data_IF_265306185956
#
_entry.id   IF_265306185956
#
_cell.length_a   1.000
_cell.length_b   1.000
_cell.length_c   1.000
_cell.angle_alpha   90.00
_cell.angle_beta   90.00
_cell.angle_gamma   90.00
#
_symmetry.space_group_name_H-M   'P 1'
#
loop_
_entity.id
_entity.type
_entity.pdbx_description
1 polymer ?
#
# COMPACT_ATOMS: atom_id res chain seq x y z
N UNK A 1 14.48 -16.93 -14.34
CA UNK A 1 14.78 -16.86 -12.83
C UNK A 1 12.93 -17.16 -12.68
N UNK A 2 13.16 -18.27 -12.06
CA UNK A 2 11.60 -19.02 -11.57
C UNK A 2 10.54 -18.40 -11.35
N UNK A 3 9.74 -18.02 -11.31
CA UNK A 3 8.74 -17.54 -10.41
C UNK A 3 8.50 -18.77 -9.79
N UNK A 4 9.13 -18.54 -8.35
CA UNK A 4 8.72 -19.54 -7.43
C UNK A 4 7.66 -18.88 -6.60
N UNK A 5 6.27 -19.03 -6.89
CA UNK A 5 5.60 -18.38 -5.33
C UNK A 5 4.20 -18.40 -6.07
N UNK A 6 3.65 -18.91 -7.50
CA UNK A 6 2.25 -18.80 -7.37
C UNK A 6 1.85 -19.98 -8.10
N UNK A 7 0.14 -20.55 -8.31
CA UNK A 7 0.08 -21.61 -8.87
C UNK A 7 -0.62 -21.08 -10.25
N UNK A 8 -0.49 -21.82 -11.43
CA UNK A 8 -1.10 -21.12 -12.75
C UNK A 8 -2.57 -21.47 -13.37
N UNK A 9 -3.30 -20.76 -13.52
CA UNK A 9 -4.89 -20.73 -12.89
C UNK A 9 -5.13 -20.71 -14.71
N UNK A 10 -6.29 -21.10 -14.78
CA UNK A 10 -7.05 -20.97 -16.30
C UNK A 10 -6.51 -19.69 -16.98
N UNK A 11 -6.32 -19.48 -18.01
CA UNK A 11 -6.17 -17.48 -18.34
C UNK A 11 -5.10 -17.38 -18.53
N UNK A 12 -3.98 -17.86 -17.93
CA UNK A 12 -2.93 -17.89 -18.36
C UNK A 12 -1.98 -16.72 -17.52
N UNK A 13 -2.78 -16.82 -15.92
CA UNK A 13 -2.01 -15.86 -14.78
C UNK A 13 -2.27 -16.85 -13.95
N UNK A 14 -1.01 -15.99 -12.74
CA UNK A 14 -0.15 -16.90 -11.62
C UNK A 14 -1.45 -16.31 -10.21
N UNK A 15 -2.13 -17.04 -9.01
CA UNK A 15 -2.30 -17.38 -8.42
C UNK A 15 -1.41 -16.91 -7.36
N UNK A 16 -1.13 -16.48 -6.39
CA UNK A 16 -0.10 -16.49 -5.48
C UNK A 16 -0.54 -17.31 -4.20
N UNK A 17 0.31 -18.03 -4.07
CA UNK A 17 0.44 -18.62 -2.68
C UNK A 17 0.00 -18.35 -1.16
N UNK A 18 0.19 -17.07 -1.09
CA UNK A 18 -0.29 -16.17 -0.26
C UNK A 18 -1.49 -16.38 0.56
N UNK A 19 -2.72 -16.37 -0.28
CA UNK A 19 -4.08 -16.76 -0.26
C UNK A 19 -4.32 -17.92 0.27
N UNK A 20 -3.50 -18.61 -0.18
CA UNK A 20 -3.83 -20.42 -0.22
C UNK A 20 -3.24 -21.25 1.74
N UNK A 21 -4.15 -22.09 2.31
CA UNK A 21 -3.67 -22.48 3.50
C UNK A 21 -2.73 -23.49 3.23
N UNK A 22 -1.61 -23.68 3.85
CA UNK A 22 -0.77 -25.11 3.57
C UNK A 22 -1.42 -26.09 4.06
N UNK A 23 -1.27 -27.37 3.55
CA UNK A 23 -1.85 -28.75 3.89
C UNK A 23 -0.98 -28.72 5.21
N UNK A 24 -1.98 -28.71 6.60
CA UNK A 24 -1.72 -29.11 7.92
C UNK A 24 -1.86 -27.79 8.71
N UNK A 25 -1.39 -26.57 8.39
CA UNK A 25 -1.58 -25.50 9.03
C UNK A 25 -2.86 -24.67 9.55
N UNK A 26 -3.07 -24.14 10.38
CA UNK A 26 -4.35 -23.54 10.82
C UNK A 26 -4.26 -22.44 10.16
N UNK A 27 -6.18 -22.35 10.30
CA UNK A 27 -6.44 -20.65 9.38
C UNK A 27 -6.04 -19.32 10.30
N UNK A 28 -5.67 -19.77 11.94
CA UNK A 28 -4.60 -18.46 12.59
C UNK A 28 -3.65 -18.67 12.15
N UNK A 29 -2.49 -19.71 12.21
CA UNK A 29 -1.49 -19.90 11.56
C UNK A 29 -1.29 -19.25 10.46
N UNK A 30 -1.70 -19.09 9.20
CA UNK A 30 -1.92 -18.69 7.91
C UNK A 30 -2.25 -17.38 7.88
N UNK A 31 -3.08 -16.59 8.80
CA UNK A 31 -2.94 -15.22 9.20
C UNK A 31 -1.67 -14.85 10.15
N UNK A 32 -1.38 -15.11 10.55
CA UNK A 32 -0.53 -14.96 11.42
C UNK A 32 1.12 -14.62 10.42
N UNK A 33 1.31 -15.95 9.70
CA UNK A 33 2.13 -15.47 8.53
C UNK A 33 1.96 -14.49 7.86
N UNK A 34 0.66 -14.53 7.25
CA UNK A 34 0.69 -13.24 6.27
C UNK A 34 1.06 -12.02 6.72
N UNK A 35 0.19 -11.98 8.14
CA UNK A 35 0.51 -10.80 8.80
C UNK A 35 2.14 -10.33 9.29
N UNK A 36 2.97 -10.93 9.42
CA UNK A 36 4.25 -11.22 9.73
C UNK A 36 5.01 -10.30 8.02
N UNK A 37 4.51 -11.29 7.30
CA UNK A 37 5.26 -10.76 5.87
C UNK A 37 4.84 -9.44 5.71
N UNK A 38 3.88 -9.23 5.58
CA UNK A 38 2.92 -8.02 5.49
C UNK A 38 3.52 -6.95 6.19
N UNK A 39 3.74 -7.41 7.43
CA UNK A 39 4.24 -5.94 8.39
C UNK A 39 5.63 -5.11 7.56
N UNK A 40 6.86 -6.73 7.52
CA UNK A 40 7.78 -6.52 6.85
C UNK A 40 8.05 -5.81 6.06
N UNK A 41 7.17 -6.13 5.15
CA UNK A 41 7.12 -5.78 3.61
C UNK A 41 6.43 -4.20 3.89
N UNK A 42 5.65 -4.20 4.62
CA UNK A 42 5.06 -2.27 4.74
C UNK A 42 6.11 -1.48 5.55
N UNK A 43 6.55 -2.37 6.33
CA UNK A 43 8.04 -1.46 6.98
C UNK A 43 8.96 -1.22 5.66
N UNK A 44 9.92 -2.18 5.36
CA UNK A 44 10.08 -2.23 4.07
C UNK A 44 10.02 -0.66 3.35
N UNK A 45 8.85 -0.73 2.73
CA UNK A 45 8.39 -0.37 1.37
C UNK A 45 8.40 1.22 1.78
N UNK A 46 7.54 1.37 3.50
CA UNK A 46 7.19 2.91 3.99
C UNK A 46 7.75 3.89 4.85
N UNK A 47 9.12 2.82 5.04
CA UNK A 47 10.30 3.38 5.84
C UNK A 47 10.89 4.59 5.67
N UNK A 48 11.03 4.61 3.79
CA UNK A 48 11.73 5.59 3.25
C UNK A 48 10.59 7.06 3.38
N UNK A 49 9.36 6.53 3.00
CA UNK A 49 8.45 7.67 3.37
C UNK A 49 8.30 8.37 4.38
N UNK A 50 8.35 7.50 5.52
CA UNK A 50 7.70 7.72 6.91
C UNK A 50 9.35 8.54 7.28
N UNK A 51 10.73 8.30 7.19
CA UNK A 51 11.59 8.86 7.62
C UNK A 51 11.81 10.72 7.42
N UNK A 52 11.32 10.92 6.72
CA UNK A 52 11.17 12.68 6.39
C UNK A 52 10.41 12.96 7.42
N UNK A 53 9.26 12.28 6.92
CA UNK A 53 7.87 13.47 8.12
C UNK A 53 7.96 12.78 10.26
N UNK A 54 8.90 11.78 10.38
CA UNK A 54 9.83 11.54 11.26
C UNK A 54 10.40 12.61 11.83
N UNK A 55 11.17 13.01 10.98
CA UNK A 55 12.33 14.04 10.89
C UNK A 55 11.30 15.29 11.57
N UNK A 56 10.70 15.50 10.64
CA UNK A 56 10.00 16.98 10.90
C UNK A 56 9.21 16.90 12.27
N UNK A 57 8.47 15.77 13.02
CA UNK A 57 8.08 15.46 14.17
C UNK A 57 8.92 15.43 15.05
N UNK A 58 10.16 15.28 15.02
CA UNK A 58 11.63 15.30 15.93
C UNK A 58 11.83 16.84 15.74
N UNK A 59 11.68 17.91 14.67
CA UNK A 59 12.28 19.03 14.71
C UNK A 59 11.24 20.10 15.55
N UNK A 60 10.00 19.48 15.68
CA UNK A 60 9.07 20.40 16.16
C UNK A 60 8.97 20.32 17.73
N UNK A 61 9.16 18.76 18.06
CA UNK A 61 9.49 18.60 19.45
C UNK A 61 10.71 19.34 20.24
N UNK A 62 11.52 19.01 19.43
CA UNK A 62 12.66 19.38 19.69
C UNK A 62 13.15 21.01 20.27
N UNK A 63 12.02 21.47 19.66
CA UNK A 63 12.32 22.73 19.88
C UNK A 63 11.47 22.73 21.35
N UNK A 64 10.48 22.36 22.25
CA UNK A 64 9.75 21.92 23.40
C UNK A 64 10.97 21.53 24.69
N UNK A 65 12.17 21.21 24.27
CA UNK A 65 13.03 21.16 25.16
C UNK A 65 13.08 19.88 25.94
N UNK A 66 12.60 18.98 25.03
CA UNK A 66 12.30 17.41 25.57
C UNK A 66 13.12 16.36 25.77
N UNK A 67 13.77 15.73 26.71
CA UNK A 67 14.51 14.59 26.80
C UNK A 67 14.42 13.56 26.52
N UNK A 68 12.88 13.46 25.84
CA UNK A 68 12.43 12.22 25.88
C UNK A 68 11.66 11.56 23.75
N UNK A 69 12.42 12.86 23.55
CA UNK A 69 12.24 12.73 22.03
C UNK A 69 12.27 11.21 21.11
N UNK A 70 13.10 10.19 21.72
CA UNK A 70 13.60 9.22 20.94
C UNK A 70 12.14 8.24 21.29
N UNK A 71 11.83 8.29 22.29
CA UNK A 71 10.67 7.56 23.05
C UNK A 71 9.25 7.86 21.94
N UNK A 72 9.16 9.27 22.00
CA UNK A 72 7.95 9.91 21.18
C UNK A 72 7.80 9.52 19.76
N UNK A 73 9.30 9.78 19.33
CA UNK A 73 9.20 9.15 17.98
C UNK A 73 9.14 7.96 17.81
N UNK A 74 9.09 6.89 18.02
CA UNK A 74 9.46 5.75 18.23
C UNK A 74 7.72 5.40 18.21
N UNK A 75 6.84 5.75 19.26
CA UNK A 75 5.30 5.77 19.60
C UNK A 75 4.72 6.33 18.33
N UNK A 76 4.99 7.20 17.77
CA UNK A 76 4.13 7.96 16.40
C UNK A 76 4.47 7.01 15.37
N UNK A 77 5.89 5.98 14.90
CA UNK A 77 6.47 5.15 13.96
C UNK A 77 5.25 4.28 14.07
N UNK A 78 5.28 3.52 15.53
CA UNK A 78 4.20 2.17 16.49
C UNK A 78 2.80 2.38 15.78
N UNK A 79 2.39 3.97 15.90
CA UNK A 79 0.65 4.23 15.66
C UNK A 79 0.90 3.89 13.87
N UNK A 80 2.15 4.77 13.27
CA UNK A 80 1.63 4.66 11.78
C UNK A 80 1.80 3.41 11.16
N UNK A 81 2.81 2.22 11.76
CA UNK A 81 2.83 0.50 11.37
C UNK A 81 1.38 0.30 11.76
N UNK A 82 0.88 0.31 13.02
CA UNK A 82 -0.51 -0.34 13.48
C UNK A 82 -1.63 -0.03 12.94
N UNK A 83 -1.73 1.50 11.75
CA UNK A 83 -2.65 1.36 11.02
C UNK A 83 -2.52 0.42 9.97
N UNK A 84 -1.25 0.22 9.79
CA UNK A 84 -0.83 -0.97 8.11
C UNK A 84 -1.02 -2.13 8.71
N UNK A 85 -1.05 -2.41 9.95
CA UNK A 85 -1.28 -4.13 10.57
C UNK A 85 -2.96 -4.03 10.35
N UNK A 86 -4.03 -3.27 10.80
CA UNK A 86 -5.29 -3.26 10.62
C UNK A 86 -5.31 -3.26 9.44
N UNK A 87 -5.16 -2.69 8.04
CA UNK A 87 -5.54 -2.67 6.71
C UNK A 87 -4.75 -4.07 6.68
N UNK A 88 -3.39 -4.54 6.72
CA UNK A 88 -3.48 -6.08 6.27
C UNK A 88 -4.65 -7.43 7.18
N UNK A 89 -4.88 -6.62 8.04
CA UNK A 89 -5.78 -7.60 8.83
C UNK A 89 -7.16 -7.52 8.41
N UNK A 90 -7.89 -7.03 7.23
CA UNK A 90 -8.73 -6.31 6.78
C UNK A 90 -8.11 -7.25 5.12
N UNK A 91 -6.90 -6.93 4.78
CA UNK A 91 -7.08 -7.51 3.62
C UNK A 91 -6.76 -8.79 3.48
N UNK A 92 -6.48 -9.93 4.29
CA UNK A 92 -6.43 -11.04 4.49
C UNK A 92 -7.42 -11.80 3.89
N UNK A 93 -8.44 -11.56 4.90
CA UNK A 93 -9.78 -12.58 4.48
C UNK A 93 -10.68 -12.03 3.02
N UNK A 94 -10.15 -10.61 2.77
CA UNK A 94 -10.60 -10.16 1.62
C UNK A 94 -9.86 -11.08 0.28
N UNK A 95 -8.57 -11.12 0.64
CA UNK A 95 -7.90 -11.98 -0.25
C UNK A 95 -8.06 -13.46 -0.66
N UNK A 96 -8.35 -14.55 0.91
CA UNK A 96 -8.66 -15.59 0.76
C UNK A 96 -10.00 -15.48 0.46
N UNK A 97 -11.19 -14.93 0.43
CA UNK A 97 -12.78 -14.60 -0.17
C UNK A 97 -12.42 -14.97 -1.40
N UNK A 98 -11.80 -13.63 -2.12
CA UNK A 98 -11.34 -13.49 -3.56
C UNK A 98 -11.12 -14.94 -3.90
N UNK A 99 -9.60 -15.34 -3.74
CA UNK A 99 -8.95 -16.89 -4.26
C UNK A 99 -10.62 -18.20 -4.12
N UNK A 100 -10.91 -18.17 -2.92
CA UNK A 100 -12.29 -19.22 -2.65
C UNK A 100 -13.36 -19.29 -3.96
N UNK A 101 -13.86 -17.63 -3.94
CA UNK A 101 -14.82 -17.32 -5.35
C UNK A 101 -14.10 -18.08 -6.14
N UNK A 102 -13.20 -17.88 -6.73
CA UNK A 102 -12.11 -18.19 -7.97
C UNK A 102 -12.07 -19.62 -8.31
N UNK A 103 -11.76 -20.30 -7.27
CA UNK A 103 -11.63 -21.97 -7.33
C UNK A 103 -13.35 -22.59 -7.45
N UNK A 104 -13.86 -21.73 -7.25
CA UNK A 104 -15.17 -22.15 -7.10
C UNK A 104 -15.75 -22.32 -8.71
N UNK A 105 -15.45 -21.30 -9.47
CA UNK A 105 -15.86 -20.31 -11.01
C UNK A 105 -15.15 -20.27 -11.67
N UNK A 106 -15.23 -21.69 -12.59
CA UNK A 106 -13.68 -21.63 -14.07
C UNK A 106 -14.14 -20.40 -14.73
N UNK A 107 -15.65 -19.82 -14.89
CA UNK A 107 -15.68 -19.26 -15.88
C UNK A 107 -15.69 -17.45 -15.08
N UNK A 108 -15.49 -17.20 -13.82
CA UNK A 108 -15.13 -16.39 -13.42
C UNK A 108 -13.27 -16.01 -13.10
N UNK A 109 -12.73 -17.36 -13.19
CA UNK A 109 -11.40 -17.06 -13.28
C UNK A 109 -10.96 -16.61 -14.69
N UNK A 110 -11.91 -16.57 -15.77
CA UNK A 110 -11.30 -16.02 -16.97
C UNK A 110 -11.45 -14.55 -17.21
N UNK A 111 -12.85 -13.98 -16.27
CA UNK A 111 -13.05 -13.16 -16.05
C UNK A 111 -11.99 -11.91 -15.15
N UNK A 112 -11.07 -12.90 -14.31
CA UNK A 112 -10.01 -12.03 -13.35
C UNK A 112 -9.27 -11.19 -14.21
N UNK A 113 -8.30 -11.85 -14.99
CA UNK A 113 -7.50 -10.65 -15.78
C UNK A 113 -7.86 -9.04 -16.26
N UNK A 114 -9.73 -9.10 -16.40
CA UNK A 114 -10.65 -7.97 -16.87
C UNK A 114 -10.98 -7.19 -15.77
N UNK A 115 -11.17 -7.98 -14.95
CA UNK A 115 -11.02 -7.64 -13.22
C UNK A 115 -10.22 -6.69 -12.61
N UNK A 116 -8.86 -7.51 -12.70
CA UNK A 116 -7.51 -6.88 -12.77
C UNK A 116 -7.27 -5.53 -13.51
N UNK A 117 -7.49 -5.72 -14.78
CA UNK A 117 -7.62 -4.41 -15.50
C UNK A 117 -8.59 -3.66 -15.35
N UNK A 118 -9.42 -3.58 -14.90
CA UNK A 118 -10.58 -2.95 -14.24
C UNK A 118 -9.93 -2.09 -12.57
N UNK A 119 -9.72 -2.89 -12.12
CA UNK A 119 -9.23 -2.01 -10.47
C UNK A 119 -7.98 -1.27 -10.72
N UNK A 120 -7.21 -1.92 -12.05
CA UNK A 120 -5.56 -0.95 -12.30
C UNK A 120 -6.15 0.46 -13.19
N UNK A 121 -7.42 0.14 -13.98
CA UNK A 121 -7.73 1.24 -14.42
C UNK A 121 -8.56 2.55 -13.48
N UNK A 122 -9.02 1.76 -12.92
CA UNK A 122 -9.84 3.00 -11.69
C UNK A 122 -8.64 3.45 -10.68
N UNK A 123 -7.63 2.54 -10.59
CA UNK A 123 -6.49 3.18 -9.68
C UNK A 123 -5.66 3.87 -10.11
N UNK A 124 -5.71 3.91 -11.51
CA UNK A 124 -4.87 4.88 -12.21
C UNK A 124 -5.90 6.54 -12.88
N UNK A 125 -6.88 6.07 -12.60
CA UNK A 125 -7.90 7.22 -12.52
C UNK A 125 -7.96 7.93 -11.26
N UNK A 126 -8.33 7.48 -10.16
CA UNK A 126 -7.87 7.56 -9.01
C UNK A 126 -6.74 8.71 -8.88
N UNK A 127 -5.56 8.52 -9.38
CA UNK A 127 -4.59 8.97 -9.53
C UNK A 127 -4.74 10.50 -10.14
N UNK A 128 -5.54 11.01 -11.07
CA UNK A 128 -5.80 11.80 -11.10
C UNK A 128 -6.71 12.84 -10.69
N UNK A 129 -7.27 12.17 -9.71
CA UNK A 129 -8.37 13.02 -8.73
C UNK A 129 -7.54 14.08 -7.98
N UNK A 130 -8.02 15.49 -8.00
CA UNK A 130 -8.42 16.40 -7.00
C UNK A 130 -7.88 15.92 -5.65
N UNK A 131 -8.49 14.79 -5.20
CA UNK A 131 -8.45 14.15 -4.03
C UNK A 131 -7.22 13.74 -3.39
N UNK A 132 -6.59 13.15 -4.18
CA UNK A 132 -5.01 13.07 -4.47
C UNK A 132 -4.25 13.44 -4.43
N UNK A 133 -4.38 14.86 -5.17
CA UNK A 133 -3.57 16.08 -5.22
C UNK A 133 -3.72 16.94 -3.93
N UNK A 134 -4.62 16.91 -3.13
CA UNK A 134 -5.18 17.89 -2.06
C UNK A 134 -4.11 17.04 -0.88
N UNK A 135 -4.40 15.89 -0.92
CA UNK A 135 -3.74 14.72 -0.25
C UNK A 135 -1.90 14.83 0.17
N UNK A 136 -1.52 15.00 -1.17
CA UNK A 136 0.24 15.03 -1.24
C UNK A 136 0.29 16.20 -0.98
N UNK A 137 -0.47 17.59 -1.27
CA UNK A 137 -0.30 18.61 -0.63
C UNK A 137 -0.07 18.81 0.63
N UNK A 138 -1.76 17.81 1.34
CA UNK A 138 -1.49 17.90 2.75
C UNK A 138 -0.04 17.23 3.27
N UNK A 139 0.21 16.37 3.07
CA UNK A 139 1.28 15.04 3.00
C UNK A 139 3.08 16.42 3.15
N UNK A 140 2.71 17.01 2.34
CA UNK A 140 4.07 17.94 2.34
C UNK A 140 4.25 19.02 3.08
N UNK A 141 2.91 19.51 3.36
CA UNK A 141 2.34 21.21 4.31
C UNK A 141 2.24 21.06 5.37
N UNK A 142 2.44 19.59 6.33
CA UNK A 142 1.70 18.95 7.57
C UNK A 142 2.67 19.35 8.13
N UNK A 143 3.07 20.14 9.20
CA UNK A 143 3.55 21.36 9.81
C UNK A 143 4.92 21.93 10.06
N UNK A 144 5.70 22.34 9.12
CA UNK A 144 6.89 23.42 9.32
C UNK A 144 6.54 24.31 10.24
N UNK A 145 7.60 24.40 10.66
CA UNK A 145 7.96 25.39 11.86
C UNK A 145 7.34 26.32 13.02
N UNK A 146 5.61 26.31 12.56
CA UNK A 146 5.18 27.31 13.38
C UNK A 146 4.33 26.44 14.99
N UNK A 147 3.95 25.73 15.20
CA UNK A 147 3.30 25.03 16.57
C UNK A 147 4.18 23.75 17.48
N UNK A 148 4.30 24.59 18.43
CA UNK A 148 5.33 23.61 19.24
C UNK A 148 4.13 22.34 19.64
N UNK A 149 4.07 21.57 19.48
CA UNK A 149 2.80 20.28 19.50
C UNK A 149 3.43 19.76 20.98
N UNK A 150 2.21 19.60 22.34
CA UNK A 150 2.41 18.93 23.18
C UNK A 150 3.80 17.69 22.83
N UNK A 151 4.48 17.61 24.09
CA UNK A 151 5.46 16.29 24.34
C UNK A 151 4.83 15.28 25.48
N UNK A 152 3.23 14.67 24.46
CA UNK A 152 2.70 13.87 25.45
C UNK A 152 2.69 12.47 24.13
N UNK A 153 2.79 11.57 25.02
CA UNK A 153 2.68 10.32 24.64
C UNK A 153 1.38 9.84 23.59
N UNK A 154 0.27 10.35 23.95
CA UNK A 154 -1.11 10.78 23.45
C UNK A 154 -1.09 11.29 22.32
N UNK A 155 -0.40 12.32 22.13
CA UNK A 155 -0.06 13.00 20.58
C UNK A 155 0.79 12.47 20.15
N UNK A 156 1.79 11.87 20.35
CA UNK A 156 2.83 11.47 19.62
C UNK A 156 1.86 9.97 18.70
N UNK A 157 1.13 9.19 19.17
CA UNK A 157 0.51 8.22 19.07
C UNK A 157 -0.71 8.49 18.33
N UNK A 158 -1.33 9.54 18.33
CA UNK A 158 -2.03 10.09 17.41
C UNK A 158 -1.75 11.06 15.75
N UNK A 159 -0.47 11.45 16.29
CA UNK A 159 0.19 11.75 15.08
C UNK A 159 0.50 10.58 14.02
N UNK A 160 1.04 9.62 14.93
CA UNK A 160 1.21 8.25 14.18
C UNK A 160 0.18 7.63 13.45
N UNK A 161 -0.92 7.60 13.89
CA UNK A 161 -2.10 7.31 13.23
C UNK A 161 -2.85 7.90 12.31
N UNK A 162 -2.77 9.55 12.57
CA UNK A 162 -3.09 10.18 11.40
C UNK A 162 -2.10 10.63 10.13
N UNK A 163 -0.98 9.98 10.82
CA UNK A 163 -0.28 9.57 9.04
C UNK A 163 0.11 8.42 8.28
N UNK A 164 -0.49 7.27 9.46
CA UNK A 164 -1.11 5.95 8.51
C UNK A 164 -2.23 6.10 8.31
N UNK A 165 -3.49 7.10 8.32
CA UNK A 165 -4.58 7.27 7.72
C UNK A 165 -4.46 7.65 6.48
N UNK A 166 -3.95 9.21 6.39
CA UNK A 166 -3.18 10.07 5.57
C UNK A 166 -2.62 8.81 4.32
N UNK A 167 -1.70 8.48 4.86
CA UNK A 167 -0.76 7.59 3.80
C UNK A 167 -1.76 6.65 3.24
N UNK A 168 -2.17 5.31 3.68
CA UNK A 168 -3.17 4.56 3.27
C UNK A 168 -4.09 4.92 2.67
N UNK A 169 -4.89 6.30 2.72
CA UNK A 169 -5.98 6.64 1.85
C UNK A 169 -5.09 7.33 0.37
N UNK A 170 -3.96 7.91 0.89
CA UNK A 170 -3.02 8.56 -0.75
C UNK A 170 -2.56 7.75 -1.62
N UNK A 171 -2.01 6.46 -0.89
CA UNK A 171 -1.82 5.20 -1.52
C UNK A 171 -2.80 4.11 -2.00
N UNK A 172 -3.91 4.34 -1.20
CA UNK A 172 -5.02 3.38 -1.74
C UNK A 172 -5.03 2.52 -2.97
N UNK A 173 -5.12 3.30 -3.66
CA UNK A 173 -4.83 3.21 -5.60
C UNK A 173 -3.77 1.92 -5.79
N UNK A 174 -2.72 2.46 -5.63
CA UNK A 174 -1.01 1.55 -5.44
C UNK A 174 -1.47 0.62 -4.61
N UNK A 175 -2.06 0.65 -3.74
CA UNK A 175 -2.07 -0.57 -2.77
C UNK A 175 -3.35 -1.44 -3.06
N UNK A 176 -4.24 -1.47 -3.85
CA UNK A 176 -4.71 -2.08 -4.48
C UNK A 176 -4.21 -2.57 -5.79
N UNK A 177 -3.44 -2.19 -6.41
CA UNK A 177 -3.09 -2.59 -7.51
C UNK A 177 -1.81 -3.81 -6.96
N UNK A 178 -0.95 -3.01 -5.54
CA UNK A 178 -0.24 -4.51 -5.35
C UNK A 178 -0.84 -5.40 -4.76
N UNK A 179 -2.19 -5.53 -4.18
CA UNK A 179 -3.13 -6.65 -4.04
C UNK A 179 -3.56 -7.43 -5.19
N UNK A 180 -3.82 -7.06 -6.22
CA UNK A 180 -4.18 -7.88 -7.19
C UNK A 180 -3.52 -7.98 -8.21
N UNK A 181 -2.05 -7.44 -8.44
CA UNK A 181 -1.07 -8.29 -9.35
C UNK A 181 -0.68 -9.23 -7.99
N UNK A 182 -0.79 -9.32 -6.78
CA UNK A 182 0.24 -10.31 -6.39
C UNK A 182 0.95 -9.53 -5.28
N UNK A 183 0.82 -9.87 -4.00
CA UNK A 183 1.94 -9.11 -2.65
C UNK A 183 2.99 -10.07 -2.49
N UNK A 184 3.49 -10.94 -3.78
CA UNK A 184 4.46 -11.72 -3.83
C UNK A 184 5.62 -11.39 -4.79
N UNK A 185 5.22 -10.37 -5.96
CA UNK A 185 6.15 -9.68 -6.67
C UNK A 185 6.94 -8.84 -6.77
N UNK A 186 7.75 -8.98 -6.28
CA UNK A 186 9.44 -8.33 -5.67
C UNK A 186 9.28 -7.07 -6.47
N UNK A 187 9.10 -7.25 -7.84
CA UNK A 187 9.29 -6.07 -9.51
C UNK A 187 8.26 -5.03 -9.15
N UNK A 188 6.72 -5.49 -8.80
CA UNK A 188 5.52 -4.59 -8.52
C UNK A 188 5.57 -4.52 -7.48
N UNK A 189 6.38 -4.33 -5.91
CA UNK A 189 6.47 -4.44 -4.65
C UNK A 189 7.40 -3.16 -5.07
N UNK A 190 8.54 -3.37 -5.72
CA UNK A 190 9.80 -2.26 -5.86
C UNK A 190 9.36 -1.01 -6.74
N UNK A 191 8.41 -1.35 -7.59
CA UNK A 191 7.70 -0.64 -8.84
C UNK A 191 6.86 0.37 -7.72
N UNK A 192 5.97 -0.73 -7.02
CA UNK A 192 4.81 0.55 -6.50
C UNK A 192 5.89 1.33 -5.03
N UNK A 193 6.98 0.60 -4.56
CA UNK A 193 7.75 1.60 -3.09
C UNK A 193 8.19 2.91 -3.80
N UNK A 194 9.04 2.91 -5.24
CA UNK A 194 9.90 3.34 -5.82
C UNK A 194 8.66 4.78 -6.22
N UNK A 195 7.25 4.52 -7.06
CA UNK A 195 6.34 5.39 -7.11
C UNK A 195 5.80 6.16 -5.99
N UNK A 196 5.30 5.40 -4.77
CA UNK A 196 4.64 6.25 -3.50
C UNK A 196 5.82 7.26 -2.95
N UNK A 197 7.08 6.92 -3.11
CA UNK A 197 8.38 7.20 -2.42
C UNK A 197 8.93 8.87 -3.34
N UNK A 198 8.80 8.41 -4.55
CA UNK A 198 8.68 9.79 -5.54
C UNK A 198 7.80 10.70 -5.49
N UNK A 199 6.72 10.06 -5.19
CA UNK A 199 5.30 10.98 -5.64
C UNK A 199 5.11 11.79 -4.45
N UNK A 200 6.02 11.33 -2.98
CA UNK A 200 6.18 12.19 -1.63
C UNK A 200 6.82 13.17 -1.67
N UNK A 201 8.20 12.25 -2.18
CA UNK A 201 9.63 13.12 -1.97
C UNK A 201 9.39 14.28 -3.32
N UNK A 202 9.21 13.87 -4.67
CA UNK A 202 9.34 15.05 -5.73
C UNK A 202 8.79 16.62 -5.08
N UNK A 203 9.29 17.48 -5.63
CA UNK A 203 8.79 18.48 -5.54
C UNK A 203 7.98 18.99 -6.22
N UNK A 204 7.58 18.30 -7.74
CA UNK A 204 6.52 18.22 -8.01
C UNK A 204 5.67 16.50 -8.20
N UNK A 205 4.95 16.37 -6.47
CA UNK A 205 4.39 14.98 -6.87
C UNK A 205 3.52 14.92 -6.99
N UNK A 206 2.59 16.08 -7.55
CA UNK A 206 1.22 16.12 -8.26
C UNK A 206 1.42 15.96 -9.65
N UNK A 207 2.51 16.18 -10.94
CA UNK A 207 2.95 15.85 -11.58
C UNK A 207 3.21 14.32 -11.55
N UNK A 208 4.39 13.95 -10.82
CA UNK A 208 4.46 12.41 -10.61
C UNK A 208 3.46 11.36 -10.62
N UNK A 209 2.47 12.05 -9.59
CA UNK A 209 1.09 10.61 -9.04
C UNK A 209 0.21 11.27 -10.61
N UNK A 210 0.32 12.20 -11.54
CA UNK A 210 -0.44 12.41 -13.24
C UNK A 210 0.39 11.34 -13.81
N UNK A 211 1.52 11.19 -14.02
CA UNK A 211 2.32 10.14 -14.70
C UNK A 211 2.43 8.81 -14.49
N UNK A 212 2.52 8.54 -13.12
CA UNK A 212 1.86 7.00 -12.55
C UNK A 212 0.51 7.09 -13.03
N UNK A 213 -0.39 7.38 -12.91
CA UNK A 213 -1.69 7.48 -13.23
C UNK A 213 -1.66 7.25 -15.32
N UNK A 214 -1.41 8.10 -15.69
CA UNK A 214 -1.20 7.47 -17.79
C UNK A 214 -0.72 6.83 -17.40
N UNK A 215 0.37 5.54 -16.69
CA UNK A 215 0.81 4.64 -17.08
C UNK A 215 -0.28 3.41 -16.56
N UNK A 216 -0.28 3.85 -15.62
CA UNK A 216 -1.56 2.72 -14.99
C UNK A 216 -2.94 2.55 -15.63
N UNK A 217 -3.58 3.84 -16.48
CA UNK A 217 -4.31 3.29 -17.35
C UNK A 217 -4.07 3.19 -18.43
N UNK A 218 -2.81 3.26 -18.92
CA UNK A 218 -2.00 3.02 -20.28
C UNK A 218 -2.15 1.59 -20.20
N UNK A 219 -1.60 0.68 -18.41
CA UNK A 219 -1.65 -0.71 -18.65
C UNK A 219 -2.67 -1.34 -18.46
N UNK A 220 -3.69 -0.72 -17.68
CA UNK A 220 -5.16 -1.35 -17.26
C UNK A 220 -5.67 -1.36 -18.79
N UNK A 221 -5.98 -0.50 -20.03
CA UNK A 221 -6.61 -0.55 -21.25
C UNK A 221 -5.72 -1.78 -22.27
N UNK A 222 -4.20 -1.66 -21.70
CA UNK A 222 -3.64 -2.78 -22.79
C UNK A 222 -3.75 -4.41 -22.14
N UNK A 223 -4.03 -4.83 -20.75
CA UNK A 223 -4.68 -5.76 -20.45
C UNK A 223 -5.67 -5.90 -20.59
N UNK A 224 -6.69 -5.11 -20.82
CA UNK A 224 -8.19 -5.47 -21.10
C UNK A 224 -8.42 -6.06 -22.63
N UNK A 225 -7.66 -4.77 -23.63
CA UNK A 225 -7.44 -4.81 -24.67
C UNK A 225 -6.85 -6.60 -25.28
N UNK A 226 -5.72 -7.37 -24.29
CA UNK A 226 -5.27 -8.02 -24.66
C UNK A 226 -5.81 -9.22 -24.17
N UNK A 227 -6.90 -9.48 -23.52
CA UNK A 227 -8.13 -10.03 -23.03
C UNK A 227 -9.06 -10.19 -23.89
N UNK A 228 -9.70 -9.05 -24.32
CA UNK A 228 -10.49 -9.07 -25.70
C UNK A 228 -9.91 -9.43 -27.14
N UNK A 229 -8.93 -10.00 -27.35
CA UNK A 229 -7.96 -9.50 -28.54
C UNK A 229 -7.64 -10.88 -28.84
N UNK A 230 -7.56 -11.76 -27.63
CA UNK A 230 -7.45 -13.40 -27.88
C UNK A 230 -8.63 -14.21 -27.45
N UNK A 231 -10.13 -13.25 -28.06
CA UNK A 231 -11.63 -14.30 -27.65
C UNK A 231 -11.75 -14.29 -29.07
#
# INVERSE_FOLDING_TARGET
MSAMGGMEMPGGWTMSMAWMRMPGQTWSGAATSFLGMWVVMMVAMMLPSLVPMLRRYRDAVDRTGETRLGWLTALAGVGYFFVWTVIGMAAFPLGVALAAVEMRQPVLARAVPIAVGGVVLVAGALQFSAWKARHLACCREAPGLGRALPADARTAWRHGLRLGLHCGRCCAGLMAILLVIGVMDLRAMAVVAAAITVERLAPAGERVARAVGVVLVGAGLLLIARTAGFG
#
